data_IF_669750997513
#
_entry.id   IF_669750997513
#
_cell.length_a   1.000
_cell.length_b   1.000
_cell.length_c   1.000
_cell.angle_alpha   90.00
_cell.angle_beta   90.00
_cell.angle_gamma   90.00
#
_symmetry.space_group_name_H-M   'P 1'
#
loop_
_entity.id
_entity.type
_entity.pdbx_description
1 polymer ?
#
# COMPACT_ATOMS: atom_id res chain seq x y z
N UNK A 1 -19.16 32.66 -7.50
CA UNK A 1 -19.27 31.06 -8.05
C UNK A 1 -17.62 30.98 -8.36
N UNK A 2 -16.71 30.89 -7.50
CA UNK A 2 -15.49 30.46 -7.69
C UNK A 2 -15.14 29.31 -7.12
N UNK A 3 -15.69 28.39 -6.52
CA UNK A 3 -15.79 27.05 -5.84
C UNK A 3 -15.81 25.92 -6.22
N UNK A 4 -16.48 25.72 -7.22
CA UNK A 4 -16.61 24.84 -8.08
C UNK A 4 -16.39 24.05 -9.03
N UNK A 5 -15.06 24.99 -9.62
CA UNK A 5 -13.77 24.46 -10.63
C UNK A 5 -12.55 23.72 -10.01
N UNK A 6 -12.25 23.78 -9.06
CA UNK A 6 -11.34 23.59 -8.37
C UNK A 6 -11.52 21.83 -7.82
N UNK A 7 -13.29 21.36 -7.65
CA UNK A 7 -13.14 20.07 -7.41
C UNK A 7 -13.37 18.80 -9.08
N UNK A 8 -13.45 20.05 -9.60
CA UNK A 8 -13.21 19.15 -11.21
C UNK A 8 -11.85 18.85 -11.61
N UNK A 9 -11.22 19.68 -11.33
CA UNK A 9 -9.74 19.35 -11.90
C UNK A 9 -8.88 17.95 -10.79
N UNK A 10 -9.28 18.32 -9.81
CA UNK A 10 -9.30 16.79 -8.68
C UNK A 10 -9.29 15.49 -8.76
N UNK A 11 -10.77 15.62 -9.62
CA UNK A 11 -11.52 14.56 -10.21
C UNK A 11 -10.65 13.96 -11.41
N UNK A 12 -10.17 14.90 -12.07
CA UNK A 12 -9.77 14.60 -13.72
C UNK A 12 -7.72 14.13 -13.21
N UNK A 13 -7.67 14.60 -12.28
CA UNK A 13 -6.11 14.41 -12.06
C UNK A 13 -6.01 12.79 -11.36
N UNK A 14 -7.21 12.40 -10.84
CA UNK A 14 -7.54 10.72 -10.20
C UNK A 14 -7.36 9.93 -11.31
N UNK A 15 -8.19 10.63 -12.43
CA UNK A 15 -8.43 9.96 -13.63
C UNK A 15 -7.69 9.32 -14.75
N UNK A 16 -6.58 10.40 -14.79
CA UNK A 16 -5.38 10.57 -15.51
C UNK A 16 -4.15 9.48 -14.74
N UNK A 17 -3.95 9.75 -13.76
CA UNK A 17 -3.22 8.56 -13.49
C UNK A 17 -3.27 7.15 -13.51
N UNK A 18 -4.66 6.68 -13.96
CA UNK A 18 -4.44 5.32 -14.54
C UNK A 18 -4.22 4.57 -15.79
N UNK A 19 -3.41 5.70 -16.66
CA UNK A 19 -3.36 5.76 -17.71
C UNK A 19 -1.17 5.51 -17.66
N UNK A 20 -0.49 4.52 -16.73
CA UNK A 20 0.72 4.57 -16.66
C UNK A 20 0.00 3.07 -15.90
N UNK A 21 0.27 2.09 -16.80
CA UNK A 21 0.49 0.33 -17.14
C UNK A 21 2.08 0.10 -16.21
N UNK A 22 2.67 0.92 -15.23
CA UNK A 22 3.31 0.47 -14.28
C UNK A 22 2.91 -0.52 -13.13
N UNK A 23 3.24 -1.75 -13.18
CA UNK A 23 3.23 -2.42 -12.02
C UNK A 23 3.09 -1.39 -10.41
N UNK A 24 1.72 -1.39 -9.55
CA UNK A 24 2.17 -0.05 -8.60
C UNK A 24 3.08 -0.41 -8.11
N UNK A 25 3.84 0.25 -8.43
CA UNK A 25 5.42 0.87 -7.72
C UNK A 25 4.94 1.62 -6.47
N UNK A 26 4.62 0.96 -5.12
CA UNK A 26 4.07 1.68 -3.87
C UNK A 26 5.66 2.27 -3.45
N UNK A 27 5.28 3.60 -3.76
CA UNK A 27 7.00 3.86 -3.09
C UNK A 27 6.06 4.88 -2.07
N UNK A 28 5.93 4.15 -0.76
CA UNK A 28 5.63 4.46 0.45
C UNK A 28 7.03 5.35 1.02
N UNK A 29 7.79 6.23 0.15
CA UNK A 29 8.88 6.95 0.71
C UNK A 29 8.25 8.59 0.33
N UNK A 30 7.19 8.39 -0.09
CA UNK A 30 6.40 10.00 -0.56
C UNK A 30 5.71 10.49 0.40
N UNK A 31 6.05 11.84 1.20
CA UNK A 31 5.58 13.02 1.83
C UNK A 31 4.78 12.21 2.97
N UNK A 32 4.36 11.25 3.74
CA UNK A 32 4.01 10.93 5.29
C UNK A 32 5.35 10.74 6.36
N UNK A 33 5.39 11.42 7.07
CA UNK A 33 5.89 11.53 8.55
C UNK A 33 5.98 9.61 8.86
N UNK A 34 6.28 8.71 8.44
CA UNK A 34 6.17 7.36 8.76
C UNK A 34 6.85 7.31 10.53
N UNK A 35 7.65 8.26 10.43
CA UNK A 35 7.84 8.48 12.05
C UNK A 35 6.45 8.70 13.22
N UNK A 36 5.64 8.64 12.66
CA UNK A 36 4.38 9.02 13.51
C UNK A 36 3.13 7.82 13.12
N UNK A 37 2.80 7.26 14.64
CA UNK A 37 1.14 6.66 14.23
C UNK A 37 0.49 7.07 12.90
N UNK A 38 -0.06 8.19 12.79
CA UNK A 38 -0.62 8.54 12.10
C UNK A 38 0.17 8.34 10.24
N UNK A 39 1.03 8.69 10.33
CA UNK A 39 2.14 8.39 8.90
C UNK A 39 2.31 6.94 8.63
N UNK A 40 1.98 5.83 9.60
CA UNK A 40 2.31 4.24 9.25
C UNK A 40 0.63 4.48 9.21
N UNK A 41 -0.17 4.60 9.74
CA UNK A 41 -1.70 4.29 9.43
C UNK A 41 -2.03 5.18 7.83
N UNK A 42 -1.64 5.95 7.50
CA UNK A 42 -1.89 6.70 6.28
C UNK A 42 -0.97 5.43 4.56
N UNK A 43 0.15 5.39 5.43
CA UNK A 43 0.38 4.05 4.51
C UNK A 43 0.39 2.75 4.26
N UNK A 44 -0.53 2.23 5.33
CA UNK A 44 -1.49 1.16 5.36
C UNK A 44 -2.43 1.29 4.47
N UNK A 45 -3.17 2.16 4.68
CA UNK A 45 -4.10 2.53 3.57
C UNK A 45 -3.87 2.91 1.87
N UNK A 46 -2.65 3.02 1.46
CA UNK A 46 -2.10 3.09 0.54
C UNK A 46 -2.09 1.59 0.06
N UNK A 47 -0.98 1.12 1.50
CA UNK A 47 -0.65 -0.73 0.57
C UNK A 47 -2.21 -1.37 0.71
N UNK A 48 -3.49 -1.15 1.17
CA UNK A 48 -4.16 -1.96 1.31
C UNK A 48 -5.28 -1.91 -0.47
N UNK A 49 -5.09 -0.50 -0.67
CA UNK A 49 -5.13 0.07 -2.44
C UNK A 49 -4.33 -0.68 -2.90
N UNK A 50 -3.90 -0.73 -2.92
CA UNK A 50 -2.71 -1.16 -3.76
C UNK A 50 -2.72 -3.05 -4.12
N UNK A 51 -3.06 -3.66 -2.70
CA UNK A 51 -3.10 -4.99 -2.75
C UNK A 51 -4.24 -5.64 -3.26
N UNK A 52 -5.37 -4.51 -2.73
CA UNK A 52 -6.86 -5.17 -3.80
C UNK A 52 -6.56 -4.56 -5.40
N UNK A 53 -6.03 -3.55 -5.94
CA UNK A 53 -5.60 -3.43 -7.31
C UNK A 53 -5.26 -4.96 -7.81
N UNK A 54 -3.77 -5.11 -7.19
CA UNK A 54 -3.03 -6.53 -7.40
C UNK A 54 -4.08 -7.47 -7.64
N UNK A 55 -4.82 -7.83 -6.52
CA UNK A 55 -5.86 -8.63 -6.47
C UNK A 55 -6.99 -8.92 -7.35
N UNK A 56 -7.50 -7.60 -8.21
CA UNK A 56 -8.42 -7.62 -9.25
C UNK A 56 -7.81 -7.73 -10.30
N UNK A 57 -6.45 -8.24 -10.73
CA UNK A 57 -5.96 -8.12 -12.32
C UNK A 57 -6.43 -9.75 -12.10
N UNK A 58 -6.61 -10.55 -13.26
CA UNK A 58 -6.57 -11.92 -14.28
C UNK A 58 -5.50 -12.53 -13.68
N UNK A 59 -5.38 -13.77 -13.40
CA UNK A 59 -4.26 -14.85 -12.51
C UNK A 59 -3.64 -14.89 -13.94
N UNK A 60 -2.48 -14.80 -14.07
CA UNK A 60 -1.54 -15.63 -14.88
C UNK A 60 -1.85 -16.84 -15.24
N UNK A 61 -1.77 -17.11 -16.85
CA UNK A 61 -1.85 -18.26 -16.91
C UNK A 61 -0.43 -19.38 -16.74
N UNK A 62 -0.41 -20.88 -16.71
CA UNK A 62 0.48 -21.58 -15.94
C UNK A 62 1.71 -21.21 -17.30
N UNK A 63 2.74 -20.90 -16.57
CA UNK A 63 4.08 -20.84 -17.61
C UNK A 63 4.04 -19.38 -17.97
N UNK A 64 3.16 -18.69 -17.80
CA UNK A 64 3.52 -16.91 -18.08
C UNK A 64 3.73 -16.49 -16.96
N UNK A 65 4.32 -15.14 -17.57
CA UNK A 65 5.14 -14.01 -16.38
C UNK A 65 4.26 -12.53 -16.84
N UNK A 66 4.11 -12.03 -15.44
CA UNK A 66 3.50 -10.41 -15.61
C UNK A 66 4.38 -9.92 -16.59
N UNK A 67 4.07 -9.14 -17.43
CA UNK A 67 5.09 -7.95 -18.44
C UNK A 67 4.22 -7.05 -18.52
N UNK A 68 4.62 -5.90 -19.07
CA UNK A 68 3.67 -4.73 -19.98
C UNK A 68 2.51 -5.12 -20.75
N UNK A 69 2.94 -6.02 -21.48
CA UNK A 69 1.59 -6.48 -22.37
C UNK A 69 1.23 -7.81 -21.62
N UNK A 70 1.38 -8.23 -20.80
CA UNK A 70 0.64 -9.49 -20.29
C UNK A 70 0.68 -9.06 -18.57
N UNK A 71 -0.84 -8.26 -18.21
CA UNK A 71 -0.99 -7.93 -17.23
C UNK A 71 -1.70 -8.79 -16.35
N UNK A 72 -1.26 -9.63 -15.33
CA UNK A 72 -1.49 -10.57 -14.59
C UNK A 72 -1.23 -10.96 -13.26
N UNK A 73 -1.85 -11.38 -12.18
CA UNK A 73 -1.00 -11.64 -10.85
C UNK A 73 -0.95 -12.98 -10.55
N UNK A 74 -0.08 -13.25 -9.94
CA UNK A 74 0.33 -14.72 -9.45
C UNK A 74 -0.41 -15.62 -8.25
N UNK A 75 -0.65 -16.14 -8.52
CA UNK A 75 -1.51 -16.94 -7.06
C UNK A 75 -0.73 -16.54 -5.98
N UNK A 76 0.57 -17.33 -5.99
CA UNK A 76 1.64 -17.50 -5.12
C UNK A 76 1.90 -16.12 -4.33
N UNK A 77 2.01 -14.95 -4.68
CA UNK A 77 1.85 -13.65 -4.82
C UNK A 77 0.81 -13.17 -4.25
N UNK A 78 -0.50 -13.03 -4.44
CA UNK A 78 -2.02 -12.94 -3.95
C UNK A 78 -1.92 -13.79 -2.66
N UNK A 79 -1.47 -14.70 -2.31
CA UNK A 79 -1.23 -15.68 -1.15
C UNK A 79 -0.11 -15.12 -0.12
N UNK A 80 1.03 -14.82 -0.59
CA UNK A 80 1.64 -14.28 0.11
C UNK A 80 1.48 -12.96 0.22
N UNK A 81 1.14 -11.81 -0.32
CA UNK A 81 0.24 -10.42 -0.12
C UNK A 81 -0.77 -10.36 0.81
N UNK A 82 -2.08 -11.84 1.33
CA UNK A 82 -2.62 -11.67 2.09
C UNK A 82 -1.73 -12.22 3.64
N UNK A 83 -1.18 -12.81 3.35
CA UNK A 83 0.27 -13.01 4.73
C UNK A 83 0.42 -11.71 5.72
N UNK A 84 0.91 -10.82 4.40
CA UNK A 84 2.39 -9.77 4.78
C UNK A 84 0.94 -8.90 5.55
N UNK A 85 -0.20 -8.38 4.50
CA UNK A 85 -1.09 -7.50 4.83
C UNK A 85 -1.81 -7.81 6.32
N UNK A 86 -1.69 -8.81 6.81
CA UNK A 86 -2.53 -9.52 7.97
C UNK A 86 -1.38 -9.14 8.98
N UNK A 87 0.21 -8.98 8.73
CA UNK A 87 1.15 -8.94 10.02
C UNK A 87 1.00 -7.09 9.69
N UNK A 88 1.32 -6.49 8.80
CA UNK A 88 0.65 -5.27 8.51
C UNK A 88 -0.08 -4.58 9.20
N UNK A 89 -1.27 -5.24 9.35
CA UNK A 89 -2.17 -4.57 9.89
C UNK A 89 -2.45 -4.80 11.33
N UNK A 90 -2.09 -5.91 11.95
CA UNK A 90 -1.50 -5.91 13.47
C UNK A 90 -0.35 -5.18 13.75
N UNK A 91 0.40 -4.43 13.48
CA UNK A 91 1.74 -3.84 13.62
C UNK A 91 1.17 -2.70 13.78
N UNK A 92 0.26 -2.00 12.52
CA UNK A 92 -0.76 -1.33 12.50
C UNK A 92 -1.44 -0.44 13.66
N UNK A 93 -2.45 -1.79 13.87
CA UNK A 93 -3.29 -1.37 14.92
C UNK A 93 -2.65 -1.52 16.19
N UNK A 94 -1.54 -2.34 16.71
CA UNK A 94 -1.21 -2.19 17.86
C UNK A 94 -0.20 -0.70 17.89
N UNK A 95 0.23 -0.24 16.77
CA UNK A 95 1.45 1.16 16.94
C UNK A 95 0.02 1.94 17.34
N UNK A 96 -1.29 2.16 16.69
CA UNK A 96 -2.38 2.99 17.44
C UNK A 96 -2.94 2.65 18.56
N UNK A 97 -3.08 1.33 19.06
CA UNK A 97 -3.64 1.10 20.67
C UNK A 97 -2.05 1.60 21.43
N UNK A 98 -1.39 1.63 21.17
CA UNK A 98 0.18 2.22 22.28
C UNK A 98 -0.07 3.04 22.24
N UNK A 99 -0.23 4.21 21.31
CA UNK A 99 -0.21 5.48 21.30
C UNK A 99 -1.43 6.44 22.20
N UNK A 100 -2.48 5.67 21.86
CA UNK A 100 -3.89 5.88 23.08
C UNK A 100 -3.61 4.99 24.69
N UNK A 101 -3.08 4.06 24.53
CA UNK A 101 -2.66 3.60 26.02
C UNK A 101 -1.64 4.40 26.96
N UNK A 102 -1.09 5.05 25.97
CA UNK A 102 0.12 5.65 26.45
C UNK A 102 0.60 6.66 25.88
N UNK A 103 0.30 7.75 25.64
CA UNK A 103 0.33 9.06 25.10
C UNK A 103 1.66 9.90 24.93
N UNK A 104 2.30 10.07 26.15
CA UNK A 104 3.42 10.48 26.99
C UNK A 104 4.54 9.57 26.00
N UNK A 105 4.93 8.43 26.07
CA UNK A 105 5.61 7.47 25.91
C UNK A 105 6.23 7.62 24.39
N UNK A 106 7.52 6.96 24.31
CA UNK A 106 8.21 7.24 23.20
C UNK A 106 7.45 5.84 22.55
N UNK A 107 7.04 6.16 21.22
CA UNK A 107 6.44 5.29 20.21
C UNK A 107 7.30 4.77 18.75
N UNK A 108 8.33 5.78 18.68
CA UNK A 108 9.27 4.56 17.97
C UNK A 108 9.64 3.49 17.69
N UNK A 109 9.91 2.46 18.70
CA UNK A 109 9.70 1.06 18.43
C UNK A 109 8.43 0.32 17.79
N UNK A 110 7.50 1.47 18.14
CA UNK A 110 5.74 0.54 17.66
C UNK A 110 6.25 0.78 16.48
N UNK A 111 6.18 2.22 15.70
CA UNK A 111 6.56 2.70 14.68
C UNK A 111 7.43 1.88 13.76
N UNK A 112 8.56 1.85 14.00
CA UNK A 112 9.60 1.05 13.21
C UNK A 112 8.91 -0.43 13.19
N UNK A 113 8.79 -1.03 14.12
CA UNK A 113 7.93 -2.08 13.43
C UNK A 113 6.67 -2.64 12.67
N UNK A 114 5.81 -1.14 12.83
CA UNK A 114 4.81 -1.66 12.19
C UNK A 114 5.16 -0.67 10.42
N UNK A 115 6.56 0.24 10.28
CA UNK A 115 6.97 0.14 9.37
C UNK A 115 7.45 -0.81 8.50
N UNK A 116 8.17 -1.63 9.14
CA UNK A 116 9.28 -3.42 8.65
C UNK A 116 8.21 -4.13 8.18
N UNK A 117 6.70 -4.31 8.98
CA UNK A 117 5.33 -4.92 8.36
C UNK A 117 5.31 -4.30 7.13
N UNK A 118 4.99 -3.22 6.97
CA UNK A 118 4.71 -2.44 5.37
C UNK A 118 5.98 -2.48 4.72
N UNK A 119 6.87 -2.36 4.84
CA UNK A 119 7.84 -2.95 3.89
C UNK A 119 7.96 -4.50 3.07
N UNK A 120 7.49 -4.96 4.15
CA UNK A 120 7.25 -6.68 3.87
C UNK A 120 6.05 -6.24 2.39
N UNK A 121 5.21 -5.82 2.45
CA UNK A 121 4.01 -5.44 1.90
C UNK A 121 4.52 -5.16 1.07
N UNK A 122 5.07 -3.95 0.50
CA UNK A 122 5.98 -4.01 -0.63
C UNK A 122 6.83 -4.72 -1.38
N UNK A 123 7.72 -5.53 -0.63
CA UNK A 123 8.50 -6.50 -1.42
C UNK A 123 7.62 -7.43 -1.73
N UNK A 124 6.73 -8.03 -1.87
CA UNK A 124 5.50 -8.64 -1.78
C UNK A 124 5.11 -8.39 -3.01
N UNK A 125 4.54 -7.00 -2.84
CA UNK A 125 4.00 -6.49 -4.09
C UNK A 125 4.90 -6.24 -5.32
N UNK A 126 6.67 -6.04 -5.00
CA UNK A 126 7.14 -5.91 -6.25
C UNK A 126 7.77 -7.18 -6.58
N UNK A 127 7.53 -8.33 -6.03
CA UNK A 127 8.18 -9.98 -6.35
C UNK A 127 6.83 -10.21 -7.62
N UNK A 128 5.89 -9.68 -7.39
CA UNK A 128 4.73 -9.57 -8.42
C UNK A 128 4.75 -8.95 -9.85
N UNK A 129 5.93 -7.47 -9.95
CA UNK A 129 6.49 -7.92 -10.86
C UNK A 129 6.88 -8.45 -12.01
N UNK A 130 7.98 -9.23 -11.40
CA UNK A 130 8.74 -10.01 -12.12
C UNK A 130 8.53 -11.79 -12.32
#
# INVERSE_FOLDING_TARGET
>A
MRNLQVAAALALSLALANCTTVLPSVSISNAVALNTVYGVANAYGIAVNAANAYKALPLCATGTRPSATNICAKRSVIVNLQGAMSRARLAVNNAVAFQKAYPTLDVTNVVAAAQAALSDVQAVLASGAN
#
